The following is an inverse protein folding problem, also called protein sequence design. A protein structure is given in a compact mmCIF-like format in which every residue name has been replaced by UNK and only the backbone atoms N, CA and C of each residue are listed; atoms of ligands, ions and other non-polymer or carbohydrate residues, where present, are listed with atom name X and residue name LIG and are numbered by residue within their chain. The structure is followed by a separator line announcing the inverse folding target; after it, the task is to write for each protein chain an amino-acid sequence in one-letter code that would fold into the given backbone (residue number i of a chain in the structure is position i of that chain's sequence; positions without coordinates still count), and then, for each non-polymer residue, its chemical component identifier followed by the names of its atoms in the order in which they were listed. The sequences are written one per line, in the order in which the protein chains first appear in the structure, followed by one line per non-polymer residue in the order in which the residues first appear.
data_IF_696020653892
#
_entry.id   IF_696020653892
#
_cell.length_a   1.000
_cell.length_b   1.000
_cell.length_c   1.000
_cell.angle_alpha   90.00
_cell.angle_beta   90.00
_cell.angle_gamma   90.00
#
_symmetry.space_group_name_H-M   'P 1'
#
loop_
_entity.id
_entity.type
_entity.pdbx_description
1 polymer ?
#
# COMPACT_ATOMS: atom_id res chain seq x y z
N UNK A 1 17.26 -52.04 -17.28
CA UNK A 1 15.99 -51.85 -17.48
C UNK A 1 15.50 -52.92 -18.58
N UNK A 2 14.98 -54.17 -18.60
CA UNK A 2 15.44 -55.43 -19.96
C UNK A 2 14.22 -54.44 -20.92
N UNK A 3 14.87 -54.45 -22.43
CA UNK A 3 14.00 -53.95 -23.64
C UNK A 3 12.43 -54.43 -23.52
N UNK A 4 12.31 -56.07 -23.15
CA UNK A 4 10.84 -56.13 -23.35
C UNK A 4 10.13 -55.68 -21.94
N UNK A 5 10.39 -55.17 -20.74
CA UNK A 5 9.77 -53.95 -20.01
C UNK A 5 9.27 -53.04 -20.20
N UNK A 6 10.25 -52.26 -21.28
CA UNK A 6 10.19 -50.98 -21.80
C UNK A 6 8.71 -51.23 -23.04
N UNK A 7 9.49 -52.12 -23.95
CA UNK A 7 8.23 -52.31 -25.08
C UNK A 7 6.28 -52.55 -24.26
N UNK A 8 6.61 -53.54 -23.54
CA UNK A 8 5.55 -53.74 -22.64
C UNK A 8 4.97 -52.37 -21.80
N UNK A 9 5.58 -51.31 -21.47
CA UNK A 9 5.08 -50.10 -21.24
C UNK A 9 5.02 -49.16 -22.08
N UNK A 10 5.77 -48.95 -22.98
CA UNK A 10 5.08 -48.35 -24.45
C UNK A 10 3.61 -49.05 -25.22
N UNK A 11 3.37 -50.15 -25.44
CA UNK A 11 2.13 -50.82 -25.75
C UNK A 11 1.11 -50.49 -24.79
N UNK A 12 0.68 -50.71 -23.47
CA UNK A 12 0.06 -50.33 -22.57
C UNK A 12 0.05 -49.01 -22.55
N UNK A 13 0.23 -48.07 -22.80
CA UNK A 13 0.39 -46.59 -22.89
C UNK A 13 -0.17 -46.05 -24.22
N UNK A 14 0.23 -46.50 -25.09
CA UNK A 14 -0.64 -46.35 -26.55
C UNK A 14 -2.39 -47.35 -26.45
N UNK A 15 -2.44 -48.29 -26.22
CA UNK A 15 -3.80 -48.88 -25.24
C UNK A 15 -4.65 -47.67 -24.62
N UNK A 16 -3.80 -47.58 -23.65
CA UNK A 16 -4.57 -46.46 -23.09
C UNK A 16 -4.94 -44.84 -23.29
N UNK A 17 -4.26 -44.85 -24.56
CA UNK A 17 -4.82 -43.30 -25.13
C UNK A 17 -5.76 -43.94 -26.19
N UNK A 18 -5.85 -44.24 -26.75
CA UNK A 18 -6.59 -45.15 -27.60
C UNK A 18 -8.12 -45.14 -27.15
N UNK A 19 -8.26 -45.55 -25.84
CA UNK A 19 -9.37 -45.72 -24.54
C UNK A 19 -9.50 -44.61 -24.60
N UNK A 20 -8.60 -43.59 -24.03
CA UNK A 20 -9.19 -42.09 -23.68
C UNK A 20 -9.72 -41.57 -25.20
N UNK A 21 -9.05 -41.76 -26.18
CA UNK A 21 -10.09 -40.83 -26.94
C UNK A 21 -11.15 -41.12 -27.32
N UNK A 22 -12.01 -42.45 -26.73
CA UNK A 22 -13.13 -42.75 -27.10
C UNK A 22 -14.31 -43.03 -26.18
N UNK A 23 -13.78 -42.24 -24.70
CA UNK A 23 -13.91 -41.84 -23.18
C UNK A 23 -15.13 -40.76 -23.80
N UNK A 24 -16.29 -40.57 -23.18
CA UNK A 24 -17.21 -39.67 -22.93
C UNK A 24 -16.95 -39.13 -21.91
N UNK A 25 -17.88 -37.52 -21.72
CA UNK A 25 -17.59 -36.91 -20.74
C UNK A 25 -17.51 -37.02 -19.88
N UNK A 26 -18.53 -37.93 -19.40
CA UNK A 26 -19.13 -38.57 -18.11
C UNK A 26 -18.15 -39.06 -17.41
N UNK A 27 -17.46 -40.35 -18.88
CA UNK A 27 -16.79 -41.52 -18.05
C UNK A 27 -15.05 -40.26 -18.22
N UNK A 28 -15.21 -39.53 -18.23
CA UNK A 28 -13.69 -38.90 -18.04
C UNK A 28 -13.80 -37.96 -16.71
N UNK A 29 -15.07 -37.65 -16.56
CA UNK A 29 -14.96 -37.02 -14.93
C UNK A 29 -14.96 -37.82 -14.17
N UNK A 30 -16.14 -39.33 -14.18
CA UNK A 30 -15.83 -40.41 -12.85
C UNK A 30 -14.44 -40.65 -12.58
N UNK A 31 -13.59 -40.67 -14.08
CA UNK A 31 -11.84 -41.34 -14.04
C UNK A 31 -10.95 -40.33 -13.32
N UNK A 32 -11.71 -38.69 -13.48
CA UNK A 32 -10.90 -37.52 -12.62
C UNK A 32 -11.01 -37.75 -11.49
N UNK A 33 -12.16 -37.91 -10.94
CA UNK A 33 -12.64 -37.97 -9.62
C UNK A 33 -11.87 -38.72 -8.75
N UNK A 34 -11.98 -40.52 -9.22
CA UNK A 34 -11.62 -41.65 -8.54
C UNK A 34 -9.89 -41.14 -8.35
N UNK A 35 -8.92 -40.56 -9.75
CA UNK A 35 -7.47 -40.36 -9.38
C UNK A 35 -7.57 -39.52 -8.16
N UNK A 36 -8.57 -37.78 -8.52
CA UNK A 36 -8.35 -37.35 -7.21
C UNK A 36 -8.21 -38.06 -5.65
N UNK A 37 -9.30 -38.78 -5.43
CA UNK A 37 -9.22 -39.41 -4.53
C UNK A 37 -8.26 -40.43 -3.99
N UNK A 38 -7.47 -40.77 -4.76
CA UNK A 38 -6.60 -41.82 -4.83
C UNK A 38 -5.14 -40.67 -4.64
N UNK A 39 -5.05 -39.70 -4.97
CA UNK A 39 -3.76 -38.95 -4.98
C UNK A 39 -4.51 -37.82 -3.25
N UNK A 40 -5.30 -37.64 -3.36
CA UNK A 40 -5.63 -37.35 -1.93
C UNK A 40 -4.97 -38.31 -0.98
N UNK A 41 -5.34 -39.41 -1.08
CA UNK A 41 -5.40 -40.50 -0.33
C UNK A 41 -3.90 -40.96 -0.01
N UNK A 42 -3.36 -40.62 -0.98
CA UNK A 42 -1.30 -40.86 -1.06
C UNK A 42 -0.93 -39.14 -0.28
N UNK A 43 -1.50 -38.21 -0.36
CA UNK A 43 -1.00 -36.89 -0.36
C UNK A 43 -0.98 -37.29 1.23
N UNK A 44 0.71 -37.09 1.53
CA UNK A 44 1.20 -36.29 2.81
C UNK A 44 0.52 -35.80 3.99
N UNK A 45 -0.49 -36.19 4.73
CA UNK A 45 -0.92 -34.90 5.35
C UNK A 45 -1.10 -34.16 6.73
N UNK A 46 0.41 -33.74 6.41
CA UNK A 46 1.27 -32.63 7.14
C UNK A 46 3.12 -32.58 7.08
N UNK A 47 2.72 -31.57 6.49
CA UNK A 47 3.78 -30.67 6.38
C UNK A 47 4.05 -30.55 7.85
N UNK A 48 4.45 -31.66 8.75
CA UNK A 48 4.61 -31.49 10.24
C UNK A 48 6.25 -30.25 10.50
N UNK A 49 5.85 -29.04 10.23
CA UNK A 49 6.99 -28.02 10.93
C UNK A 49 6.95 -28.12 12.28
N UNK A 50 7.86 -28.74 12.24
CA UNK A 50 9.05 -29.29 13.60
C UNK A 50 9.21 -28.01 14.41
N UNK A 51 8.48 -27.71 15.43
CA UNK A 51 8.46 -26.71 16.12
C UNK A 51 8.66 -26.98 17.22
N UNK A 52 10.19 -27.95 17.21
CA UNK A 52 10.82 -28.75 18.69
C UNK A 52 12.11 -27.73 18.68
N UNK A 53 11.61 -26.52 18.45
CA UNK A 53 13.02 -25.18 18.71
C UNK A 53 12.57 -24.37 20.22
N UNK A 54 12.91 -25.25 21.91
CA UNK A 54 12.76 -23.59 22.57
C UNK A 54 13.19 -22.44 22.12
N UNK A 55 11.70 -21.81 22.38
CA UNK A 55 11.50 -20.48 22.03
C UNK A 55 12.25 -19.47 22.77
N UNK A 56 13.50 -18.55 22.33
CA UNK A 56 14.17 -18.54 22.87
C UNK A 56 13.53 -16.52 23.30
N UNK A 57 13.45 -16.45 24.42
CA UNK A 57 13.06 -15.56 25.22
C UNK A 57 13.90 -14.35 25.41
N UNK A 58 13.66 -12.95 25.05
CA UNK A 58 14.45 -11.78 25.52
C UNK A 58 14.48 -11.21 26.64
N UNK A 59 12.61 -11.60 27.43
CA UNK A 59 11.95 -10.89 28.19
C UNK A 59 11.25 -9.30 27.64
N UNK A 60 11.26 -8.23 28.96
CA UNK A 60 10.77 -7.55 28.30
C UNK A 60 11.97 -6.38 27.80
N UNK A 61 11.10 -5.76 26.37
CA UNK A 61 11.76 -4.38 26.12
C UNK A 61 12.19 -3.46 26.69
N UNK A 62 12.82 -3.37 28.30
CA UNK A 62 12.67 -2.24 28.89
C UNK A 62 13.59 -1.46 29.30
N UNK A 63 14.53 -1.51 28.70
CA UNK A 63 15.81 -0.58 29.08
C UNK A 63 15.80 0.51 27.91
N UNK A 64 16.47 1.72 28.22
CA UNK A 64 16.42 3.02 27.87
C UNK A 64 17.68 3.15 27.35
N UNK A 65 18.05 3.58 25.95
CA UNK A 65 19.63 4.28 25.19
C UNK A 65 18.90 6.24 25.80
N UNK A 66 20.09 6.18 26.29
CA UNK A 66 20.11 7.27 27.08
C UNK A 66 20.20 8.92 26.63
N UNK A 67 20.65 8.51 25.17
CA UNK A 67 20.61 9.47 24.38
C UNK A 67 19.30 9.97 23.64
N UNK A 68 18.27 8.88 23.01
CA UNK A 68 17.29 8.99 21.95
C UNK A 68 16.04 8.35 22.64
N UNK A 69 16.19 7.66 23.80
CA UNK A 69 14.80 6.85 24.27
C UNK A 69 14.65 5.49 23.75
N UNK A 70 15.15 5.12 22.98
CA UNK A 70 15.02 3.88 22.30
C UNK A 70 14.75 2.98 22.89
N UNK A 71 13.97 1.79 23.12
CA UNK A 71 14.12 0.70 24.05
C UNK A 71 15.04 -0.29 23.25
N UNK A 72 15.32 -1.43 24.57
CA UNK A 72 15.73 -2.51 24.44
C UNK A 72 16.17 -3.77 25.17
N UNK A 73 15.89 -4.93 24.65
CA UNK A 73 16.19 -5.73 24.98
C UNK A 73 17.62 -5.76 25.95
N UNK A 74 18.28 -6.06 27.21
CA UNK A 74 18.65 -6.13 28.12
C UNK A 74 20.03 -6.98 27.28
N UNK A 75 19.90 -8.13 26.58
CA UNK A 75 21.24 -8.40 26.08
C UNK A 75 21.48 -8.23 24.91
N UNK A 76 20.61 -6.92 24.14
CA UNK A 76 21.45 -6.11 23.23
C UNK A 76 22.37 -5.01 23.52
N UNK A 77 23.14 -5.62 24.62
CA UNK A 77 24.21 -4.18 25.00
C UNK A 77 25.76 -5.16 24.38
N UNK A 78 26.32 -3.89 23.36
CA UNK A 78 27.60 -4.34 23.09
C UNK A 78 28.81 -5.01 24.36
N UNK A 79 29.54 -5.42 23.41
CA UNK A 79 30.61 -6.02 24.47
C UNK A 79 31.29 -4.59 25.76
N UNK A 80 30.77 -3.13 25.04
CA UNK A 80 31.07 -2.03 25.94
C UNK A 80 30.04 -2.10 26.69
N UNK A 81 28.94 -2.62 27.26
CA UNK A 81 28.01 -2.84 27.99
C UNK A 81 27.32 -1.29 26.95
N UNK A 82 26.72 -0.90 26.16
CA UNK A 82 26.17 0.52 25.43
C UNK A 82 25.35 -0.31 24.50
N UNK A 83 24.23 0.72 24.51
CA UNK A 83 23.55 0.77 23.32
C UNK A 83 23.85 1.92 22.29
N UNK A 84 24.05 0.91 21.25
CA UNK A 84 24.80 1.73 19.99
C UNK A 84 23.62 1.49 18.83
N UNK A 85 22.89 0.66 18.35
CA UNK A 85 21.92 0.09 17.42
C UNK A 85 21.16 1.61 16.87
N UNK A 86 20.84 2.42 18.23
CA UNK A 86 19.78 3.39 17.52
C UNK A 86 20.32 4.83 17.38
N UNK A 87 21.01 5.60 17.76
CA UNK A 87 21.68 6.68 17.81
C UNK A 87 23.37 6.58 18.16
N UNK A 88 23.97 5.26 17.55
CA UNK A 88 24.97 5.33 17.07
C UNK A 88 26.15 5.62 18.92
N UNK A 89 25.32 5.64 19.92
CA UNK A 89 26.04 6.48 21.03
C UNK A 89 26.24 7.64 21.31
N UNK A 90 25.07 8.37 20.61
CA UNK A 90 24.12 10.11 20.78
C UNK A 90 25.04 10.46 19.36
N UNK A 91 25.76 9.84 18.17
CA UNK A 91 26.52 10.36 17.03
C UNK A 91 25.27 10.88 16.20
N UNK A 92 24.31 10.01 16.36
CA UNK A 92 23.46 10.27 15.32
C UNK A 92 22.35 10.57 16.24
N UNK A 93 21.75 12.34 15.76
CA UNK A 93 20.83 12.70 16.16
C UNK A 93 19.30 12.29 15.69
N UNK A 94 18.48 11.38 16.29
CA UNK A 94 17.14 11.25 15.47
C UNK A 94 15.88 12.11 16.31
N UNK A 95 15.41 12.63 15.80
CA UNK A 95 14.09 13.32 16.13
C UNK A 95 12.97 12.59 16.27
N UNK A 96 12.07 13.08 17.59
CA UNK A 96 11.56 12.14 18.21
C UNK A 96 10.31 11.90 16.57
N UNK A 97 9.73 11.11 16.97
CA UNK A 97 8.69 10.75 15.99
C UNK A 97 7.18 11.59 15.99
N UNK A 98 6.88 12.45 15.32
CA UNK A 98 5.53 13.70 15.58
C UNK A 98 4.40 12.68 16.21
N UNK A 99 3.75 13.09 17.16
CA UNK A 99 2.20 12.47 17.63
C UNK A 99 1.60 12.25 16.59
N UNK A 100 0.97 11.24 17.00
CA UNK A 100 -0.01 10.61 15.94
C UNK A 100 -1.57 11.39 15.79
N UNK A 101 -2.01 12.27 15.63
CA UNK A 101 -3.47 12.46 15.85
C UNK A 101 -4.02 12.04 16.67
N UNK A 102 -5.09 12.47 17.67
CA UNK A 102 -5.89 12.12 18.72
C UNK A 102 -6.72 11.24 18.56
N UNK A 103 -7.39 11.67 16.92
CA UNK A 103 -8.32 10.66 16.74
C UNK A 103 -8.16 9.29 16.09
N UNK A 104 -6.74 9.12 15.23
CA UNK A 104 -6.19 8.22 14.66
C UNK A 104 -5.99 7.18 16.20
N UNK A 105 -5.32 7.71 17.13
CA UNK A 105 -4.69 7.18 18.36
C UNK A 105 -6.40 6.42 19.07
N UNK A 106 -7.38 7.07 19.42
CA UNK A 106 -8.75 6.87 19.62
C UNK A 106 -9.08 5.72 18.69
N UNK A 107 -9.22 5.79 17.18
CA UNK A 107 -9.21 4.49 16.86
C UNK A 107 -8.98 3.24 16.54
N UNK A 108 -7.44 3.69 17.10
CA UNK A 108 -6.46 2.01 17.01
C UNK A 108 -6.77 1.81 18.83
N UNK A 109 -6.88 2.42 19.63
CA UNK A 109 -6.94 1.99 21.11
C UNK A 109 -7.80 1.57 21.81
N UNK A 110 -9.34 2.52 21.43
CA UNK A 110 -10.81 2.76 22.35
C UNK A 110 -11.32 1.18 22.02
N UNK A 111 -12.55 1.17 22.70
CA UNK A 111 -12.88 0.11 22.70
C UNK A 111 -15.06 0.28 22.04
N UNK A 112 -15.07 1.66 21.76
CA UNK A 112 -16.30 2.41 20.83
C UNK A 112 -16.64 1.10 19.61
N UNK A 113 -17.78 1.43 18.87
CA UNK A 113 -18.48 0.82 17.98
C UNK A 113 -17.53 1.51 16.66
N UNK A 114 -17.15 2.54 16.67
CA UNK A 114 -16.67 3.60 15.49
C UNK A 114 -15.29 2.87 15.27
N UNK A 115 -14.13 2.95 16.85
CA UNK A 115 -13.12 2.26 16.77
C UNK A 115 -12.97 0.91 16.27
N UNK A 116 -14.00 -0.13 16.89
CA UNK A 116 -13.94 -1.57 16.08
C UNK A 116 -14.20 -1.80 14.54
N UNK A 117 -15.09 -0.59 14.04
CA UNK A 117 -15.61 -0.77 12.79
C UNK A 117 -14.51 -0.35 12.38
N UNK A 118 -13.69 0.91 12.33
CA UNK A 118 -12.33 1.34 11.86
C UNK A 118 -11.03 0.21 11.84
N UNK A 119 -10.96 -0.37 13.28
CA UNK A 119 -9.96 -1.31 13.17
C UNK A 119 -10.36 -2.35 11.65
N UNK A 120 -11.75 -3.07 12.31
CA UNK A 120 -11.74 -3.97 10.84
C UNK A 120 -11.89 -3.35 9.66
N UNK A 121 -12.05 -2.56 9.41
CA UNK A 121 -12.18 -2.10 7.65
C UNK A 121 -10.85 -0.88 7.34
N UNK A 122 -10.39 -1.04 8.28
CA UNK A 122 -8.95 0.07 8.30
C UNK A 122 -8.30 0.16 6.89
N UNK A 123 -8.21 -0.68 6.08
CA UNK A 123 -7.98 -0.77 4.16
C UNK A 123 -8.80 0.08 3.49
N UNK A 124 -10.06 -0.14 3.84
CA UNK A 124 -10.94 0.53 3.13
C UNK A 124 -11.29 2.20 3.30
N UNK A 125 -10.92 2.73 4.70
CA UNK A 125 -10.96 3.68 4.53
C UNK A 125 -9.88 4.40 4.44
N UNK A 126 -8.74 3.50 4.79
CA UNK A 126 -6.97 4.48 3.62
C UNK A 126 -7.41 4.21 2.79
N UNK A 127 -8.07 3.36 1.75
CA UNK A 127 -7.77 3.46 0.36
C UNK A 127 -8.96 4.12 -0.03
N UNK A 128 -10.10 4.57 0.42
CA UNK A 128 -11.22 5.64 0.30
C UNK A 128 -10.49 7.27 0.38
N UNK A 129 -9.45 7.57 1.21
CA UNK A 129 -9.23 8.62 1.99
C UNK A 129 -7.39 8.85 1.04
N UNK A 130 -7.11 8.09 0.11
CA UNK A 130 -6.05 7.72 -0.63
C UNK A 130 -6.11 9.02 -1.84
N UNK A 131 -4.59 9.73 -1.34
CA UNK A 131 -4.26 10.55 -2.50
C UNK A 131 -4.33 10.10 -4.46
N UNK A 132 -3.57 8.54 -4.29
CA UNK A 132 -2.82 7.75 -4.79
C UNK A 132 -3.44 6.85 -5.60
N UNK A 133 -3.64 6.18 -6.03
CA UNK A 133 -4.21 4.69 -6.55
C UNK A 133 -3.21 3.65 -6.34
N UNK A 134 -2.90 2.27 -5.64
CA UNK A 134 -2.19 1.93 -5.73
C UNK A 134 -2.64 0.63 -6.62
N UNK A 135 -1.60 0.01 -8.33
CA UNK A 135 -2.54 -1.99 -8.07
C UNK A 135 -0.97 -2.49 -8.95
N UNK A 136 -1.18 -3.30 -9.56
CA UNK A 136 -0.16 -4.38 -9.39
C UNK A 136 -1.11 -5.52 -10.74
N UNK A 137 -0.45 -6.45 -11.13
CA UNK A 137 -0.79 -6.64 -12.62
C UNK A 137 -0.72 -8.31 -11.78
N UNK A 138 -2.03 -8.69 -11.32
CA UNK A 138 -2.39 -9.94 -10.60
C UNK A 138 -2.66 -11.21 -12.02
N UNK A 139 -1.67 -11.78 -11.27
CA UNK A 139 -1.50 -13.37 -12.66
C UNK A 139 -1.73 -14.20 -11.65
N UNK A 140 -2.54 -14.93 -11.55
CA UNK A 140 -2.83 -16.07 -10.86
C UNK A 140 -2.31 -17.06 -11.55
N UNK A 141 -1.58 -18.17 -10.91
CA UNK A 141 -1.28 -19.20 -10.84
C UNK A 141 -1.68 -20.07 -12.22
N UNK A 142 -1.24 -20.35 -13.66
CA UNK A 142 -1.79 -21.65 -14.31
C UNK A 142 -2.28 -23.10 -13.34
N UNK A 143 -3.16 -23.86 -13.38
CA UNK A 143 -3.46 -24.97 -13.04
C UNK A 143 -4.30 -24.80 -11.70
N UNK A 144 -4.58 -26.44 -11.00
CA UNK A 144 -4.81 -26.59 -10.18
C UNK A 144 -4.72 -26.70 -8.20
N UNK A 145 -3.56 -25.56 -8.32
CA UNK A 145 -3.00 -25.63 -7.00
C UNK A 145 -3.69 -25.33 -6.20
N UNK A 146 -3.33 -24.88 -4.87
CA UNK A 146 -4.01 -23.90 -3.89
C UNK A 146 -3.78 -22.80 -4.60
N UNK A 147 -5.14 -21.63 -4.46
CA UNK A 147 -5.26 -20.38 -4.62
C UNK A 147 -4.05 -19.61 -3.82
N UNK A 148 -3.29 -18.80 -4.94
CA UNK A 148 -1.96 -18.06 -4.59
C UNK A 148 -2.11 -16.85 -4.76
N UNK A 149 -2.04 -15.80 -4.55
CA UNK A 149 -2.41 -14.36 -5.03
C UNK A 149 -0.80 -14.30 -5.62
N UNK A 150 -0.60 -13.99 -7.03
CA UNK A 150 0.86 -13.86 -7.53
C UNK A 150 0.67 -12.12 -8.27
N UNK A 151 1.35 -11.39 -7.41
CA UNK A 151 2.18 -10.41 -8.41
C UNK A 151 2.82 -10.76 -9.60
N UNK A 152 2.63 -9.97 -10.85
CA UNK A 152 3.26 -10.27 -12.19
C UNK A 152 4.16 -9.06 -12.46
N UNK A 153 5.34 -8.73 -12.14
CA UNK A 153 5.60 -7.12 -12.57
C UNK A 153 6.11 -6.16 -11.40
N UNK A 154 5.61 -5.18 -11.29
CA UNK A 154 6.05 -4.09 -10.21
C UNK A 154 4.49 -3.72 -9.61
N UNK A 155 4.39 -3.49 -8.36
CA UNK A 155 3.48 -2.86 -7.75
C UNK A 155 3.58 -0.84 -8.06
N UNK A 156 2.70 -0.31 -8.72
CA UNK A 156 2.57 1.20 -9.31
C UNK A 156 1.95 1.78 -8.53
N UNK A 157 2.29 2.73 -8.55
CA UNK A 157 1.21 3.83 -8.03
C UNK A 157 0.98 4.89 -8.84
N UNK A 158 -0.48 5.52 -8.90
CA UNK A 158 -0.86 6.80 -9.78
C UNK A 158 -1.70 7.88 -9.65
N UNK A 159 -1.26 8.88 -9.98
CA UNK A 159 -1.82 9.67 -9.48
C UNK A 159 -2.48 10.16 -10.97
N UNK A 160 -3.74 10.54 -10.90
CA UNK A 160 -5.42 11.02 -11.42
C UNK A 160 -5.01 12.69 -11.50
N UNK A 161 -5.44 13.06 -12.90
CA UNK A 161 -5.37 14.64 -12.87
C UNK A 161 -6.74 15.05 -11.91
N UNK A 162 -6.21 16.56 -11.84
CA UNK A 162 -7.28 16.66 -10.59
C UNK A 162 -8.66 16.99 -11.07
N UNK A 163 -9.37 17.11 -12.24
CA UNK A 163 -10.84 16.89 -12.69
C UNK A 163 -10.76 15.27 -13.42
N UNK A 164 -11.73 14.61 -13.24
CA UNK A 164 -12.18 13.25 -14.18
C UNK A 164 -12.48 13.76 -16.21
N UNK A 165 -11.89 13.03 -16.50
CA UNK A 165 -12.64 13.26 -17.91
C UNK A 165 -14.22 12.86 -17.73
N UNK A 166 -15.27 12.87 -18.99
CA UNK A 166 -17.06 12.37 -18.52
C UNK A 166 -16.61 11.54 -18.46
N UNK A 167 -15.80 10.26 -18.55
CA UNK A 167 -16.08 9.20 -18.82
C UNK A 167 -15.57 8.03 -17.45
N UNK A 168 -15.43 9.02 -16.51
CA UNK A 168 -14.90 8.19 -15.27
C UNK A 168 -15.46 9.51 -14.21
N UNK A 169 -15.73 7.93 -13.36
CA UNK A 169 -16.05 8.95 -11.57
C UNK A 169 -14.72 9.28 -11.10
N UNK A 170 -15.18 10.63 -9.92
CA UNK A 170 -13.95 11.11 -8.97
C UNK A 170 -13.39 10.07 -8.19
N UNK A 171 -12.06 9.77 -7.79
CA UNK A 171 -11.90 8.89 -6.91
C UNK A 171 -10.47 9.57 -6.38
N UNK A 172 -9.67 9.28 -5.27
CA UNK A 172 -8.48 9.45 -4.61
C UNK A 172 -8.98 10.87 -4.42
N UNK A 173 -7.29 11.54 -4.65
CA UNK A 173 -6.96 13.42 -4.53
C UNK A 173 -8.22 13.97 -5.13
N UNK A 174 -8.74 13.71 -6.42
CA UNK A 174 -10.00 14.32 -6.40
C UNK A 174 -10.81 14.91 -5.05
N UNK A 175 -11.16 13.66 -4.91
CA UNK A 175 -11.91 13.99 -4.05
C UNK A 175 -12.11 14.85 -2.59
N UNK A 176 -10.86 16.02 -2.89
CA UNK A 176 -10.39 16.89 -1.78
C UNK A 176 -10.99 18.18 -2.73
N UNK A 177 -11.35 17.99 -3.77
CA UNK A 177 -11.73 19.62 -3.63
C UNK A 177 -13.40 19.99 -4.16
N UNK A 178 -13.70 18.76 -3.64
CA UNK A 178 -15.28 18.53 -3.36
C UNK A 178 -15.55 19.05 -1.23
N UNK A 179 -16.84 19.67 -1.32
CA UNK A 179 -17.19 19.61 0.18
C UNK A 179 -17.02 18.32 0.90
N UNK A 180 -16.83 18.33 2.16
CA UNK A 180 -16.33 17.00 3.05
C UNK A 180 -17.63 16.21 2.62
N UNK A 181 -18.74 16.73 2.55
CA UNK A 181 -20.10 16.23 2.37
C UNK A 181 -20.26 15.40 1.72
N UNK A 182 -19.90 15.69 0.34
CA UNK A 182 -19.94 15.34 -0.86
C UNK A 182 -18.84 14.39 -1.21
N UNK A 183 -18.10 14.36 -0.93
CA UNK A 183 -16.49 13.77 -1.09
C UNK A 183 -17.12 12.43 -0.05
N UNK A 184 -17.15 12.40 1.04
CA UNK A 184 -17.66 11.21 2.07
C UNK A 184 -18.81 10.37 0.90
N UNK A 185 -19.82 11.09 0.57
CA UNK A 185 -21.21 10.44 0.03
C UNK A 185 -20.47 9.39 -0.93
N UNK A 186 -19.15 10.24 -1.98
CA UNK A 186 -18.61 9.31 -3.24
C UNK A 186 -18.16 8.45 -2.10
N UNK A 187 -17.56 8.63 -1.20
CA UNK A 187 -16.47 7.14 -0.76
C UNK A 187 -17.19 6.14 -0.53
N UNK A 188 -18.11 6.76 0.45
CA UNK A 188 -19.62 5.89 1.01
C UNK A 188 -19.62 4.49 -0.16
N UNK A 189 -20.19 5.06 -1.36
CA UNK A 189 -20.70 4.52 -2.53
C UNK A 189 -20.01 3.27 -2.71
N UNK A 190 -18.52 2.98 -2.56
CA UNK A 190 -17.86 1.83 -2.66
C UNK A 190 -17.72 1.35 -1.66
N UNK A 191 -17.89 1.64 -0.37
CA UNK A 191 -17.33 1.63 1.01
C UNK A 191 -18.27 1.26 1.85
N UNK A 192 -19.62 0.59 1.34
CA UNK A 192 -21.00 0.26 1.96
C UNK A 192 -21.07 -0.09 3.93
N UNK A 193 -19.47 -0.85 3.99
CA UNK A 193 -19.32 -1.54 5.38
C UNK A 193 -18.70 -0.73 6.47
N UNK A 194 -18.39 1.09 6.08
CA UNK A 194 -17.76 1.55 6.67
C UNK A 194 -18.87 3.00 7.06
N UNK A 195 -18.59 3.47 8.19
CA UNK A 195 -19.61 4.14 9.03
C UNK A 195 -19.21 5.61 8.31
N UNK A 196 -20.10 6.51 8.14
CA UNK A 196 -20.21 7.85 7.22
C UNK A 196 -19.82 9.01 8.25
N UNK A 197 -19.84 8.78 9.57
CA UNK A 197 -19.54 9.61 10.94
C UNK A 197 -17.83 9.57 11.06
N UNK A 198 -17.31 8.46 10.66
CA UNK A 198 -16.15 7.91 10.93
C UNK A 198 -15.12 8.72 9.48
N UNK A 199 -16.01 8.29 8.04
CA UNK A 199 -15.18 9.47 7.11
C UNK A 199 -15.10 10.62 7.57
N UNK A 200 -16.63 11.53 7.54
CA UNK A 200 -16.68 12.58 8.27
C UNK A 200 -15.22 13.28 9.27
N UNK A 201 -14.99 12.79 10.16
CA UNK A 201 -13.99 12.43 11.39
C UNK A 201 -12.76 12.50 10.89
N UNK A 202 -12.50 11.26 9.70
CA UNK A 202 -11.02 11.21 9.21
C UNK A 202 -10.50 12.38 7.95
N UNK A 203 -11.69 12.90 7.10
CA UNK A 203 -11.65 13.75 6.35
C UNK A 203 -11.40 14.95 6.43
N UNK A 204 -12.16 15.68 7.78
CA UNK A 204 -11.82 16.60 8.57
C UNK A 204 -10.70 16.56 9.26
N UNK A 205 -9.65 15.95 9.52
CA UNK A 205 -8.21 15.87 10.19
C UNK A 205 -7.93 15.78 8.94
N UNK A 206 -7.91 15.33 8.18
CA UNK A 206 -6.99 15.03 6.57
C UNK A 206 -6.92 16.99 6.06
N UNK A 207 -8.15 16.82 5.66
CA UNK A 207 -8.51 18.56 5.25
C UNK A 207 -7.54 19.61 6.50
N UNK A 208 -7.24 19.32 7.73
CA UNK A 208 -7.02 20.26 8.39
C UNK A 208 -5.03 19.86 8.18
N UNK A 209 -4.84 19.07 8.58
CA UNK A 209 -3.47 18.36 8.21
C UNK A 209 -2.45 18.06 7.61
N UNK A 210 -3.07 17.57 6.14
CA UNK A 210 -2.32 17.15 5.28
C UNK A 210 -1.79 17.57 4.25
N UNK A 211 -1.09 17.75 3.70
CA UNK A 211 0.04 19.14 2.60
C UNK A 211 -0.84 18.08 1.41
N UNK A 212 -0.97 17.41 1.33
CA UNK A 212 -1.49 16.59 -0.19
C UNK A 212 -3.36 17.57 -0.02
N UNK A 213 -3.98 16.99 0.72
CA UNK A 213 -5.18 18.11 0.86
C UNK A 213 -5.25 19.26 0.61
N UNK A 214 -4.50 20.30 1.37
CA UNK A 214 -4.53 21.49 0.65
C UNK A 214 -3.98 21.82 -0.53
N UNK A 215 -3.30 21.14 -1.13
CA UNK A 215 -2.65 21.28 -2.45
C UNK A 215 -3.20 21.31 -3.33
N UNK A 216 -4.20 20.00 -3.48
CA UNK A 216 -5.53 19.77 -4.30
C UNK A 216 -6.23 20.82 -4.34
N UNK A 217 -6.92 21.60 -3.17
CA UNK A 217 -7.53 22.39 -2.95
C UNK A 217 -7.25 23.59 -3.30
N UNK A 218 -6.28 24.20 -3.21
CA UNK A 218 -5.20 24.81 -3.78
C UNK A 218 -5.03 24.81 -4.99
N UNK A 219 -4.78 24.03 -5.73
CA UNK A 219 -4.86 23.65 -7.39
C UNK A 219 -6.12 24.14 -7.42
N UNK A 220 -7.20 23.51 -7.05
CA UNK A 220 -8.39 23.90 -7.36
C UNK A 220 -9.07 25.31 -7.65
N UNK A 221 -8.29 26.00 -6.86
CA UNK A 221 -9.20 27.22 -6.31
C UNK A 221 -8.10 28.22 -7.83
N UNK A 222 -6.85 28.17 -7.65
CA UNK A 222 -6.11 28.75 -8.76
C UNK A 222 -6.54 29.01 -10.16
N UNK A 223 -7.19 27.22 -10.51
CA UNK A 223 -8.20 26.54 -12.12
C UNK A 223 -9.20 27.56 -12.19
N UNK A 224 -9.97 27.86 -10.93
CA UNK A 224 -11.34 28.31 -11.16
C UNK A 224 -11.21 30.04 -11.06
N UNK A 225 -9.97 30.34 -10.59
CA UNK A 225 -9.92 32.18 -10.30
C UNK A 225 -8.88 32.65 -11.63
N UNK A 226 -8.05 31.86 -12.85
CA UNK A 226 -7.40 31.52 -13.40
C UNK A 226 -7.79 30.70 -14.79
N UNK A 227 -8.92 30.74 -15.48
CA UNK A 227 -9.78 29.79 -16.18
C UNK A 227 -8.69 29.57 -17.18
N UNK A 228 -8.13 30.37 -17.96
CA UNK A 228 -7.43 30.61 -19.43
C UNK A 228 -5.98 30.06 -19.36
N UNK A 229 -5.27 30.33 -17.96
CA UNK A 229 -4.40 30.01 -17.56
C UNK A 229 -3.85 28.63 -17.09
N UNK A 230 -2.43 28.07 -17.64
CA UNK A 230 -1.79 26.39 -17.31
C UNK A 230 -1.48 26.66 -16.15
N UNK A 231 -2.18 25.91 -15.40
CA UNK A 231 -1.80 25.46 -14.01
C UNK A 231 -1.42 24.21 -13.36
N UNK A 232 -0.31 24.03 -12.93
CA UNK A 232 0.20 22.22 -12.21
C UNK A 232 0.67 22.74 -11.63
N UNK A 233 0.04 21.40 -10.68
CA UNK A 233 0.71 21.16 -9.43
C UNK A 233 1.64 20.24 -9.31
N UNK A 234 2.73 20.03 -8.82
CA UNK A 234 4.22 19.16 -9.07
C UNK A 234 4.82 18.98 -6.98
N UNK A 235 4.90 17.60 -6.92
CA UNK A 235 5.43 17.32 -5.72
C UNK A 235 6.57 17.22 -5.75
N UNK A 236 7.60 17.89 -4.89
CA UNK A 236 8.82 18.08 -4.75
C UNK A 236 9.48 17.18 -3.77
N UNK A 237 10.99 16.28 -4.68
CA UNK A 237 11.74 15.89 -3.86
C UNK A 237 13.12 17.12 -3.72
N UNK A 238 13.44 17.23 -2.22
CA UNK A 238 14.17 18.20 -2.00
C UNK A 238 15.16 17.28 -2.23
N UNK A 239 16.47 17.76 -3.36
CA UNK A 239 17.84 17.11 -3.46
C UNK A 239 18.48 17.17 -2.58
N UNK A 240 18.78 18.83 -2.08
CA UNK A 240 19.82 18.95 -0.79
C UNK A 240 19.79 18.52 0.57
N UNK A 241 18.95 17.17 0.86
CA UNK A 241 18.76 16.75 1.98
C UNK A 241 19.63 16.34 1.75
N UNK A 242 20.23 16.39 3.19
CA UNK A 242 21.85 15.38 3.96
C UNK A 242 21.07 14.24 4.47
N UNK A 243 21.48 13.23 3.83
CA UNK A 243 21.52 12.19 3.99
C UNK A 243 21.76 11.75 5.53
N UNK A 244 22.51 12.43 6.55
CA UNK A 244 23.08 11.92 7.70
C UNK A 244 22.37 13.08 8.53
N UNK A 245 21.63 13.67 8.08
CA UNK A 245 20.63 14.30 9.00
C UNK A 245 18.82 14.34 8.54
N UNK A 246 18.01 14.14 9.98
CA UNK A 246 16.35 14.12 9.18
C UNK A 246 16.41 15.39 8.94
N UNK A 247 15.45 15.46 7.99
CA UNK A 247 14.79 16.61 7.31
C UNK A 247 13.53 16.45 7.25
N UNK A 248 12.43 17.28 8.31
CA UNK A 248 11.19 17.11 8.31
C UNK A 248 11.14 18.42 6.97
N UNK A 249 9.91 18.21 5.86
CA UNK A 249 10.04 19.17 5.86
C UNK A 249 9.27 20.70 6.89
N UNK A 250 9.55 21.87 6.55
CA UNK A 250 9.27 22.84 7.85
C UNK A 250 7.83 23.56 7.50
N UNK A 251 7.73 23.45 6.20
CA UNK A 251 6.22 24.36 5.97
C UNK A 251 5.44 23.59 4.88
N UNK A 252 4.16 23.62 4.34
CA UNK A 252 3.01 22.81 4.08
C UNK A 252 3.18 22.77 1.90
N UNK A 253 4.38 24.47 2.17
CA UNK A 253 4.61 25.19 0.74
C UNK A 253 6.22 23.96 0.17
N UNK A 254 6.55 23.41 1.08
CA UNK A 254 7.72 22.53 0.62
C UNK A 254 7.56 21.15 0.06
N UNK A 255 6.50 20.88 0.39
CA UNK A 255 6.10 19.80 -0.41
C UNK A 255 5.67 19.67 -1.46
N UNK A 256 4.56 20.75 -1.98
CA UNK A 256 4.30 21.16 -3.01
C UNK A 256 4.04 22.45 -3.91
N UNK A 257 4.54 22.60 -4.70
CA UNK A 257 4.38 23.70 -5.85
C UNK A 257 3.77 23.56 -6.77
N UNK A 258 3.05 24.75 -7.22
CA UNK A 258 1.77 24.90 -7.92
C UNK A 258 2.24 26.16 -9.09
N UNK A 259 2.24 25.80 -10.26
CA UNK A 259 2.88 26.44 -11.46
C UNK A 259 1.59 27.19 -12.58
N UNK A 260 1.62 28.79 -12.34
CA UNK A 260 0.82 29.78 -12.95
C UNK A 260 1.21 30.01 -13.86
N UNK A 261 1.44 30.00 -15.62
CA UNK A 261 1.89 30.68 -16.57
C UNK A 261 1.77 30.29 -18.03
N UNK A 262 1.72 31.38 -18.97
CA UNK A 262 1.79 31.05 -20.01
C UNK A 262 2.20 29.94 -20.90
N UNK A 263 3.41 29.10 -20.32
CA UNK A 263 3.79 27.96 -20.62
C UNK A 263 3.84 26.76 -19.91
N UNK A 264 3.30 27.30 -18.56
CA UNK A 264 3.19 26.06 -17.37
C UNK A 264 4.00 25.07 -17.19
N UNK A 265 5.41 25.40 -17.88
CA UNK A 265 6.21 24.07 -18.22
C UNK A 265 6.78 23.69 -16.69
N UNK A 266 6.59 22.78 -15.89
CA UNK A 266 7.13 22.30 -14.83
C UNK A 266 8.59 22.39 -15.43
N UNK A 267 9.87 21.99 -14.18
CA UNK A 267 11.16 21.73 -14.13
C UNK A 267 11.06 20.49 -14.50
N UNK A 268 12.58 20.33 -15.84
CA UNK A 268 12.48 19.01 -16.45
C UNK A 268 13.09 17.97 -15.28
N UNK A 269 12.89 18.19 -13.67
CA UNK A 269 13.22 16.95 -13.28
C UNK A 269 12.41 17.28 -11.92
N UNK A 270 11.25 16.64 -12.04
CA UNK A 270 9.87 16.43 -10.75
C UNK A 270 9.64 15.31 -11.18
N UNK A 271 9.18 14.60 -9.86
CA UNK A 271 9.03 13.05 -9.70
C UNK A 271 7.20 12.96 -9.77
N UNK A 272 6.45 13.51 -9.47
CA UNK A 272 5.00 13.53 -9.37
C UNK A 272 4.31 14.94 -10.05
N UNK A 273 3.94 14.89 -11.14
CA UNK A 273 2.99 16.34 -11.47
C UNK A 273 1.55 16.06 -11.73
N UNK A 274 0.73 16.80 -11.15
CA UNK A 274 -0.68 16.84 -11.55
C UNK A 274 -1.30 17.91 -11.94
N UNK A 275 -2.03 17.28 -13.42
CA UNK A 275 -2.65 18.17 -14.28
C UNK A 275 -4.47 18.98 -14.18
N UNK A 276 -4.90 19.74 -14.18
CA UNK A 276 -5.88 20.57 -14.10
C UNK A 276 -7.24 19.31 -15.05
N UNK A 277 -6.74 18.68 -16.40
CA UNK A 277 -7.46 18.25 -17.22
C UNK A 277 -6.16 17.01 -17.90
N UNK A 278 -6.78 15.82 -18.19
CA UNK A 278 -6.06 14.77 -18.71
C UNK A 278 -6.37 13.47 -18.75
N UNK A 279 -6.47 13.05 -19.76
CA UNK A 279 -6.66 11.41 -20.15
C UNK A 279 -5.82 10.50 -19.59
N UNK A 280 -4.56 11.39 -18.70
CA UNK A 280 -3.73 10.14 -18.40
C UNK A 280 -3.30 10.24 -16.76
N UNK A 281 -3.05 9.45 -16.35
CA UNK A 281 -3.05 9.20 -14.71
C UNK A 281 -1.07 9.19 -14.77
N UNK A 282 -0.67 9.47 -13.46
CA UNK A 282 1.09 9.32 -13.64
C UNK A 282 1.39 8.53 -12.59
N UNK A 283 2.93 7.72 -13.46
CA UNK A 283 2.98 7.23 -12.28
C UNK A 283 3.90 7.42 -11.68
N UNK A 284 3.88 7.19 -10.01
CA UNK A 284 4.71 7.47 -8.88
C UNK A 284 6.27 6.49 -8.99
N UNK A 285 7.17 7.05 -9.05
CA UNK A 285 8.29 6.50 -8.31
C UNK A 285 8.08 5.67 -7.13
N UNK A 286 7.85 4.16 -7.13
CA UNK A 286 8.03 3.54 -5.87
C UNK A 286 9.19 4.25 -4.79
N UNK A 287 10.35 5.21 -5.27
CA UNK A 287 11.44 5.78 -4.29
C UNK A 287 10.91 6.63 -4.12
N UNK A 288 9.91 7.32 -4.29
CA UNK A 288 10.05 8.98 -4.15
C UNK A 288 9.35 8.43 -2.99
N UNK A 289 9.86 10.02 -1.88
CA UNK A 289 9.00 9.76 -0.26
C UNK A 289 7.66 10.39 -0.34
N UNK A 290 6.83 10.58 -1.44
CA UNK A 290 5.37 11.01 -1.63
C UNK A 290 4.30 9.70 -1.33
N UNK A 291 4.99 8.40 -2.40
CA UNK A 291 4.74 7.18 -2.89
C UNK A 291 4.02 6.69 -1.73
N UNK A 292 4.31 6.39 -0.36
CA UNK A 292 3.67 5.77 0.48
C UNK A 292 2.79 6.85 1.43
N UNK A 293 3.12 8.25 1.53
CA UNK A 293 2.22 8.90 2.29
C UNK A 293 0.76 9.36 1.32
N UNK A 294 1.32 9.33 0.00
CA UNK A 294 0.28 9.35 -1.12
C UNK A 294 -0.83 7.89 -1.19
N UNK A 295 -0.30 7.31 -0.63
CA UNK A 295 -1.33 5.94 -0.34
C UNK A 295 -1.54 5.08 0.85
N UNK A 296 -1.12 5.81 1.48
CA UNK A 296 -1.79 5.50 3.13
C UNK A 296 -1.97 6.68 3.56
N UNK A 297 -2.38 7.91 3.36
CA UNK A 297 -2.84 8.87 4.22
C UNK A 297 -3.24 8.61 5.89
N UNK A 298 -3.78 7.30 5.99
CA UNK A 298 -4.16 7.16 7.88
C UNK A 298 -2.85 6.94 8.44
N UNK A 299 -2.05 6.11 7.50
CA UNK A 299 -0.33 6.07 8.21
C UNK A 299 0.63 7.13 8.55
N UNK A 300 0.24 8.14 7.17
CA UNK A 300 1.43 9.39 7.22
C UNK A 300 0.17 10.66 6.95
N UNK A 301 -0.37 10.88 8.24
CA UNK A 301 -1.58 11.91 7.71
C UNK A 301 -0.75 13.30 7.49
N UNK A 302 0.51 13.51 8.14
CA UNK A 302 1.08 14.78 8.37
C UNK A 302 1.99 15.10 6.21
N UNK A 303 2.05 13.47 5.93
CA UNK A 303 2.58 13.54 4.24
C UNK A 303 3.82 13.11 4.21
N UNK A 304 4.24 12.63 5.56
CA UNK A 304 5.71 12.71 5.77
C UNK A 304 5.92 11.38 6.13
N UNK A 305 7.12 10.34 5.00
CA UNK A 305 7.84 9.08 6.26
C UNK A 305 9.29 9.85 6.84
N UNK A 306 8.89 9.75 8.51
CA UNK A 306 10.14 9.68 9.30
C UNK A 306 10.52 8.55 9.58
N UNK A 307 12.15 8.78 8.44
CA UNK A 307 13.40 7.68 9.18
C UNK A 307 14.54 7.90 9.81
#
# INVERSE_FOLDING_TARGET
MNLSRAVGYIIRNEQRRTERSQETVQESTVRRSIRNEADNRRRPKRVCIRNDVEEHNCGTMSEQCGFCGAVYWKEEKNTAHKYTKCCHDGKVQLLSFPDAPELLKAFLTENSPDAKNYRQRIWEYNSALAFASMGAQIKPPRGTGPYCYRLHGQEYHRVSPLYTSDQHKESYGQLYIFDSSEATEKRLSNNQNCLQHVFEKLDFMLREISPFSQSYLQMHRLVQEHPTTSVKMVFLEDKNLDMRRYNAPTLCTEVAAIFVGDNGEPPANRDICVYPVGDTCQIISPLNQCCDPMTYPLLFPRGVVVH
#
